data_IF_512490130150
#
_entry.id   IF_512490130150
#
_cell.length_a   1.000
_cell.length_b   1.000
_cell.length_c   1.000
_cell.angle_alpha   90.00
_cell.angle_beta   90.00
_cell.angle_gamma   90.00
#
_symmetry.space_group_name_H-M   'P 1'
#
loop_
_entity.id
_entity.type
_entity.pdbx_description
1 polymer ?
#
# COMPACT_ATOMS: atom_id res chain seq x y z
N UNK A 1 -11.35 -7.07 16.16
CA UNK A 1 -13.07 -7.59 15.73
C UNK A 1 -13.94 -6.47 14.67
N UNK A 2 -13.50 -5.00 15.08
CA UNK A 2 -14.07 -4.14 14.09
C UNK A 2 -13.11 -3.88 12.29
N UNK A 3 -11.69 -4.40 12.80
CA UNK A 3 -11.13 -3.97 11.16
C UNK A 3 -11.88 -5.67 10.37
N UNK A 4 -12.17 -6.38 10.89
CA UNK A 4 -12.36 -7.54 9.96
C UNK A 4 -14.06 -7.29 9.60
N UNK A 5 -15.15 -6.78 9.93
CA UNK A 5 -16.36 -6.47 9.61
C UNK A 5 -16.67 -5.23 8.44
N UNK A 6 -15.34 -4.30 8.29
CA UNK A 6 -15.31 -3.29 7.44
C UNK A 6 -14.49 -3.93 6.12
N UNK A 7 -13.66 -4.95 6.59
CA UNK A 7 -13.12 -5.93 5.37
C UNK A 7 -14.38 -6.69 4.42
N UNK A 8 -14.90 -6.92 5.52
CA UNK A 8 -15.90 -7.83 5.43
C UNK A 8 -16.88 -7.20 4.18
N UNK A 9 -17.46 -5.71 4.53
CA UNK A 9 -18.31 -5.19 3.80
C UNK A 9 -17.51 -5.04 2.40
N UNK A 10 -16.38 -4.68 2.33
CA UNK A 10 -15.41 -4.15 0.78
C UNK A 10 -15.69 -5.01 0.34
N UNK A 11 -15.54 -6.58 0.77
CA UNK A 11 -15.06 -8.01 -0.03
C UNK A 11 -16.72 -7.99 -0.62
N UNK A 12 -17.89 -7.51 0.17
CA UNK A 12 -19.00 -8.21 -0.13
C UNK A 12 -19.82 -7.18 -1.41
N UNK A 13 -18.93 -5.98 -1.58
CA UNK A 13 -19.55 -4.85 -2.57
C UNK A 13 -18.54 -5.62 -3.79
N UNK A 14 -17.48 -6.48 -3.30
CA UNK A 14 -16.75 -7.45 -4.47
C UNK A 14 -17.66 -8.71 -5.06
N UNK A 15 -18.67 -9.35 -3.48
CA UNK A 15 -19.20 -10.81 -4.03
C UNK A 15 -20.56 -10.69 -4.54
N UNK A 16 -21.14 -9.63 -4.86
CA UNK A 16 -22.44 -9.36 -5.18
C UNK A 16 -22.56 -9.63 -7.21
N UNK A 17 -21.24 -10.07 -7.85
CA UNK A 17 -21.23 -10.57 -9.54
C UNK A 17 -21.06 -12.01 -9.35
N UNK A 18 -21.04 -13.25 -8.66
CA UNK A 18 -20.73 -14.26 -8.87
C UNK A 18 -22.17 -15.17 -8.35
N UNK A 19 -23.10 -15.65 -9.10
CA UNK A 19 -23.40 -16.99 -9.19
C UNK A 19 -22.52 -17.82 -9.88
N UNK A 20 -21.77 -18.29 -9.47
CA UNK A 20 -21.57 -20.29 -9.32
C UNK A 20 -20.60 -20.52 -8.29
N UNK A 21 -21.04 -21.65 -7.43
CA UNK A 21 -20.10 -22.46 -6.68
C UNK A 21 -19.39 -21.98 -6.02
N UNK A 22 -19.96 -22.49 -3.98
CA UNK A 22 -19.29 -22.38 -3.18
C UNK A 22 -18.45 -23.42 -2.90
N UNK A 23 -17.27 -22.97 -3.42
CA UNK A 23 -15.84 -24.64 -3.48
C UNK A 23 -14.61 -23.91 -2.96
N UNK A 24 -14.29 -22.12 -2.75
CA UNK A 24 -13.90 -21.69 -2.76
C UNK A 24 -12.98 -20.56 -1.40
N UNK A 25 -13.67 -21.01 0.14
CA UNK A 25 -12.91 -20.26 1.31
C UNK A 25 -12.23 -21.26 2.27
N UNK A 26 -11.57 -22.29 1.59
CA UNK A 26 -10.48 -22.72 2.42
C UNK A 26 -8.83 -22.76 1.48
N UNK A 27 -9.07 -22.37 0.32
CA UNK A 27 -7.41 -22.20 -0.15
C UNK A 27 -6.80 -22.00 0.91
N UNK A 28 -5.56 -22.59 0.74
CA UNK A 28 -3.99 -22.56 1.68
C UNK A 28 -3.99 -21.07 1.04
N UNK A 29 -3.71 -19.93 1.83
CA UNK A 29 -2.54 -18.96 1.16
C UNK A 29 -1.26 -19.58 0.78
N UNK A 30 -1.27 -19.25 -0.60
CA UNK A 30 0.18 -20.05 -0.87
C UNK A 30 1.62 -19.05 -0.57
N UNK A 31 2.00 -19.91 0.48
CA UNK A 31 3.33 -19.16 0.93
C UNK A 31 4.30 -18.95 0.39
N UNK A 32 4.39 -17.57 0.34
CA UNK A 32 5.08 -16.31 -0.66
C UNK A 32 6.61 -16.90 -0.03
N UNK A 33 7.66 -17.03 -1.43
CA UNK A 33 8.99 -17.64 -1.59
C UNK A 33 9.90 -16.35 -0.99
N UNK A 34 10.86 -16.85 -0.61
CA UNK A 34 11.93 -15.26 -0.79
C UNK A 34 12.18 -14.62 -1.89
N UNK A 35 12.17 -15.11 -3.24
CA UNK A 35 12.47 -14.67 -4.49
C UNK A 35 11.04 -13.69 -4.81
N UNK A 36 10.05 -14.31 -4.48
CA UNK A 36 8.80 -13.51 -4.73
C UNK A 36 8.52 -12.44 -3.68
N UNK A 37 9.01 -12.35 -2.26
CA UNK A 37 9.05 -11.08 -1.71
C UNK A 37 10.61 -10.27 -1.95
N UNK A 38 11.79 -10.54 -2.34
CA UNK A 38 12.80 -10.07 -2.34
C UNK A 38 12.00 -9.11 -3.93
N UNK A 39 11.50 -9.70 -5.02
CA UNK A 39 10.64 -9.41 -6.26
C UNK A 39 9.81 -8.01 -5.87
N UNK A 40 9.19 -8.09 -4.68
CA UNK A 40 8.29 -7.05 -4.80
C UNK A 40 9.00 -5.63 -3.89
N UNK A 41 9.86 -5.73 -2.87
CA UNK A 41 10.55 -4.76 -2.45
C UNK A 41 11.42 -4.02 -3.44
N UNK A 42 11.81 -4.90 -4.25
CA UNK A 42 12.61 -4.56 -5.68
C UNK A 42 14.11 -4.46 -5.20
N UNK A 43 14.74 -4.92 -6.38
CA UNK A 43 16.55 -4.81 -6.51
C UNK A 43 17.32 -3.39 -6.33
N UNK A 44 15.89 -2.36 -6.14
CA UNK A 44 16.70 -0.68 -5.69
C UNK A 44 16.57 -0.57 -4.42
N UNK A 45 15.43 -1.04 -3.67
CA UNK A 45 14.97 -0.84 -2.10
C UNK A 45 16.19 -1.99 -1.17
N UNK A 46 16.20 -3.29 -1.63
CA UNK A 46 16.79 -3.87 -1.03
C UNK A 46 18.36 -3.95 -0.78
N UNK A 47 18.90 -3.61 -1.53
CA UNK A 47 20.44 -3.09 -0.85
C UNK A 47 20.46 -1.78 0.07
N UNK A 48 19.34 -0.83 0.13
CA UNK A 48 19.14 0.42 1.33
C UNK A 48 18.78 -0.35 2.13
N UNK A 49 17.41 -1.83 2.30
CA UNK A 49 17.48 -2.30 3.28
C UNK A 49 18.61 -2.73 4.29
N UNK A 50 19.35 -3.71 3.56
CA UNK A 50 20.52 -4.24 3.97
C UNK A 50 21.64 -3.72 4.47
N UNK A 51 21.18 -2.25 4.14
CA UNK A 51 22.54 -1.40 4.22
C UNK A 51 21.95 -0.85 5.84
N UNK A 52 21.02 -0.30 6.13
CA UNK A 52 19.99 0.28 7.41
C UNK A 52 19.64 -1.01 8.40
N UNK A 53 19.93 -2.17 8.16
CA UNK A 53 19.75 -3.60 9.39
C UNK A 53 21.44 -3.17 9.39
N UNK A 54 22.33 -3.27 9.19
CA UNK A 54 23.91 -3.08 9.00
C UNK A 54 23.88 -1.93 10.63
N UNK A 55 24.39 -2.73 11.97
CA UNK A 55 24.38 -1.69 12.73
C UNK A 55 25.27 -0.84 12.62
N UNK A 56 26.24 -0.70 12.23
CA UNK A 56 27.56 0.56 12.34
C UNK A 56 26.46 1.62 11.11
N UNK A 57 25.34 1.79 10.85
CA UNK A 57 25.10 2.29 9.72
C UNK A 57 24.03 3.18 9.98
N UNK A 58 23.68 4.34 10.20
CA UNK A 58 22.79 5.48 10.67
C UNK A 58 21.78 5.53 9.53
N UNK A 59 21.74 4.28 8.24
CA UNK A 59 20.85 4.64 6.72
C UNK A 59 19.44 4.73 7.26
N UNK A 60 18.50 5.64 6.37
CA UNK A 60 17.14 5.89 6.50
C UNK A 60 16.73 5.33 5.00
N UNK A 61 15.88 4.72 5.43
CA UNK A 61 15.09 4.03 4.53
C UNK A 61 13.55 4.78 3.91
N UNK A 62 13.82 5.28 2.72
CA UNK A 62 13.32 6.38 1.22
C UNK A 62 11.21 6.19 1.76
N UNK A 63 10.85 7.26 1.79
CA UNK A 63 9.25 6.81 1.66
C UNK A 63 9.15 6.11 0.68
N UNK A 64 9.63 6.06 -0.82
CA UNK A 64 9.23 5.11 -2.10
C UNK A 64 9.65 3.31 -1.65
N UNK A 65 10.61 3.57 -0.76
CA UNK A 65 10.88 1.80 -0.25
C UNK A 65 10.13 1.83 0.88
N UNK A 66 9.46 2.77 1.76
CA UNK A 66 9.27 2.42 3.05
C UNK A 66 7.13 1.76 2.14
N UNK A 67 7.28 2.65 1.14
CA UNK A 67 5.72 1.95 -0.05
C UNK A 67 5.74 0.29 0.00
N UNK A 68 7.01 0.15 -0.86
CA UNK A 68 7.29 -1.60 -1.00
C UNK A 68 7.73 -2.97 0.06
N UNK A 69 8.38 -1.97 1.23
CA UNK A 69 7.65 -2.59 2.44
C UNK A 69 6.63 -3.09 3.15
N UNK A 70 5.75 -1.65 3.10
CA UNK A 70 4.43 -2.01 3.58
C UNK A 70 3.65 -2.84 2.80
N UNK A 71 3.67 -2.60 1.34
CA UNK A 71 3.08 -3.41 0.54
C UNK A 71 3.19 -5.28 -0.51
N UNK A 72 4.47 -5.35 0.03
CA UNK A 72 5.23 -6.86 0.73
C UNK A 72 4.32 -7.55 1.68
N UNK A 73 4.78 -6.48 2.83
CA UNK A 73 4.13 -7.28 4.07
C UNK A 73 4.96 -7.28 5.10
N UNK A 74 4.68 -6.90 6.47
CA UNK A 74 5.35 -7.82 7.48
C UNK A 74 5.76 -9.35 7.25
N UNK A 75 5.38 -9.96 6.97
CA UNK A 75 5.91 -11.89 6.84
C UNK A 75 7.18 -11.67 5.80
N UNK A 76 6.70 -11.15 4.66
CA UNK A 76 7.78 -11.02 3.82
C UNK A 76 9.20 -10.50 4.08
N UNK A 77 9.25 -9.19 4.67
CA UNK A 77 9.94 -8.35 4.99
C UNK A 77 10.39 -8.92 6.21
N UNK A 78 10.16 -9.73 6.86
CA UNK A 78 10.80 -10.37 7.96
C UNK A 78 11.67 -11.63 7.42
N UNK A 79 10.62 -12.38 6.53
CA UNK A 79 11.63 -13.57 5.82
C UNK A 79 12.49 -12.91 4.80
N UNK A 80 12.63 -12.04 4.49
CA UNK A 80 13.83 -11.68 3.71
C UNK A 80 14.98 -11.00 4.87
N UNK A 81 14.44 -10.54 6.01
CA UNK A 81 15.83 -9.96 6.87
C UNK A 81 16.42 -11.45 7.45
N UNK A 82 15.51 -12.42 7.67
CA UNK A 82 16.12 -13.85 8.40
C UNK A 82 16.62 -14.15 7.04
N UNK A 83 16.73 -14.69 5.91
CA UNK A 83 17.59 -14.95 4.30
C UNK A 83 18.81 -13.99 4.49
N UNK A 84 18.83 -12.98 4.71
CA UNK A 84 19.97 -12.12 4.84
C UNK A 84 20.71 -12.79 6.15
N UNK A 85 20.32 -12.88 7.50
CA UNK A 85 20.72 -13.05 8.43
C UNK A 85 21.81 -14.20 8.01
N UNK A 86 21.01 -15.23 7.18
CA UNK A 86 21.78 -16.99 6.63
C UNK A 86 22.76 -16.78 5.92
N UNK A 87 22.27 -15.85 4.80
CA UNK A 87 23.24 -16.43 3.37
C UNK A 87 23.83 -14.98 3.34
N UNK A 88 23.70 -14.03 3.99
CA UNK A 88 24.49 -12.74 3.93
C UNK A 88 25.70 -12.52 4.46
N UNK A 89 26.95 -12.37 4.08
CA UNK A 89 28.53 -12.38 4.64
C UNK A 89 28.10 -11.63 5.93
N UNK A 90 27.61 -10.29 5.17
CA UNK A 90 27.75 -8.60 6.23
C UNK A 90 26.97 -9.18 7.49
N UNK A 91 26.11 -10.01 7.67
CA UNK A 91 25.59 -10.57 8.74
C UNK A 91 26.44 -11.39 9.74
N UNK A 92 27.62 -12.35 9.08
CA UNK A 92 28.41 -13.52 9.77
C UNK A 92 28.57 -13.68 11.43
N UNK A 93 28.76 -12.25 11.64
CA UNK A 93 28.87 -12.30 13.33
C UNK A 93 27.94 -11.21 13.77
N UNK A 94 26.78 -10.83 13.02
CA UNK A 94 25.53 -10.15 13.77
C UNK A 94 25.06 -10.55 14.88
N UNK A 95 24.60 -9.85 16.24
CA UNK A 95 23.63 -10.43 16.71
C UNK A 95 22.26 -10.75 15.74
N UNK A 96 22.17 -11.71 15.64
CA UNK A 96 20.51 -12.10 15.48
C UNK A 96 19.63 -11.18 16.24
N UNK A 97 19.30 -10.99 17.27
CA UNK A 97 18.36 -10.54 18.12
C UNK A 97 18.40 -8.85 17.71
N UNK A 98 19.58 -8.44 17.98
CA UNK A 98 19.65 -7.00 17.44
C UNK A 98 19.38 -6.25 15.76
N UNK A 99 19.37 -7.46 15.02
CA UNK A 99 19.34 -7.17 13.62
C UNK A 99 17.98 -7.49 13.51
N UNK A 100 16.90 -8.22 14.33
CA UNK A 100 15.82 -8.27 14.15
C UNK A 100 15.08 -7.71 14.70
N UNK A 101 15.52 -6.97 15.96
CA UNK A 101 14.87 -5.54 16.72
C UNK A 101 14.83 -4.68 15.54
N UNK A 102 16.10 -4.00 15.22
CA UNK A 102 16.04 -3.06 14.10
C UNK A 102 15.18 -3.25 12.79
N UNK A 103 15.11 -4.43 12.41
CA UNK A 103 14.21 -5.25 11.39
C UNK A 103 13.11 -4.54 11.86
N UNK A 104 12.21 -4.88 12.86
CA UNK A 104 10.94 -4.26 13.37
C UNK A 104 10.84 -2.49 13.60
N UNK A 105 11.78 -2.24 14.29
CA UNK A 105 11.80 -0.56 14.19
C UNK A 105 11.80 0.28 12.82
N UNK A 106 12.45 -0.57 11.92
CA UNK A 106 12.68 -0.14 10.21
C UNK A 106 10.78 -0.52 10.02
N UNK A 107 10.40 -1.61 9.94
CA UNK A 107 8.97 -1.42 9.48
C UNK A 107 8.06 -0.99 9.90
N UNK A 108 8.06 -0.70 11.54
CA UNK A 108 7.14 0.77 11.73
C UNK A 108 7.49 1.98 11.42
N UNK A 109 8.59 2.51 11.36
CA UNK A 109 8.94 3.59 10.73
C UNK A 109 8.02 3.67 9.86
N UNK A 110 8.72 2.50 8.64
CA UNK A 110 7.94 2.63 7.28
C UNK A 110 6.23 2.87 7.63
N UNK A 111 5.79 2.18 8.31
CA UNK A 111 4.29 1.66 8.52
C UNK A 111 3.62 3.17 8.75
N UNK A 112 4.45 4.13 10.17
CA UNK A 112 3.88 5.03 10.24
C UNK A 112 4.42 6.34 8.99
N UNK A 113 5.16 6.36 8.11
CA UNK A 113 5.95 6.85 7.31
C UNK A 113 4.56 7.15 5.68
N UNK A 114 4.41 6.16 5.69
CA UNK A 114 3.42 5.29 4.73
C UNK A 114 1.73 5.58 5.29
N UNK A 115 1.55 5.82 6.41
CA UNK A 115 -0.14 5.58 7.68
C UNK A 115 -0.89 6.14 6.15
N UNK A 116 -2.12 6.40 6.06
CA UNK A 116 -2.95 7.21 5.72
C UNK A 116 -3.66 7.82 6.44
N UNK A 117 -4.69 8.73 6.97
CA UNK A 117 -5.65 9.03 7.74
C UNK A 117 -6.51 7.67 8.52
N UNK A 118 -7.06 8.23 9.72
CA UNK A 118 -7.90 6.87 10.51
C UNK A 118 -8.63 6.71 9.87
N UNK A 119 -9.02 5.86 10.32
CA UNK A 119 -10.87 4.93 9.38
C UNK A 119 -11.91 5.82 9.70
N UNK A 120 -12.07 6.60 10.75
CA UNK A 120 -13.34 7.62 10.67
C UNK A 120 -12.99 8.96 10.09
N UNK A 121 -12.05 9.10 9.59
CA UNK A 121 -11.44 10.82 8.44
C UNK A 121 -11.53 9.57 7.14
N UNK A 122 -11.27 8.45 6.89
CA UNK A 122 -11.66 7.78 5.56
C UNK A 122 -12.70 7.73 4.93
N UNK A 123 -13.52 6.88 6.03
CA UNK A 123 -15.16 6.95 6.01
C UNK A 123 -16.05 8.13 5.73
N UNK A 124 -15.23 9.39 6.02
CA UNK A 124 -16.15 10.77 5.73
C UNK A 124 -15.52 11.27 4.51
N UNK A 125 -14.15 10.87 4.02
CA UNK A 125 -14.04 11.34 2.55
C UNK A 125 -14.50 10.32 1.91
N UNK A 126 -14.84 8.66 1.87
CA UNK A 126 -15.75 8.47 1.24
C UNK A 126 -17.05 8.74 0.51
N UNK A 127 -17.89 9.15 1.50
CA UNK A 127 -19.24 9.45 1.97
C UNK A 127 -19.03 10.99 0.87
N UNK A 128 -18.21 11.78 1.13
CA UNK A 128 -18.08 13.27 0.53
C UNK A 128 -18.46 12.81 -0.83
N UNK A 129 -17.35 12.42 -1.71
CA UNK A 129 -17.30 11.69 -3.18
C UNK A 129 -18.31 10.85 -3.28
N UNK A 130 -18.81 9.55 -2.71
CA UNK A 130 -19.80 9.23 -3.14
C UNK A 130 -19.28 8.19 -4.19
N UNK A 131 -19.73 6.84 -3.68
CA UNK A 131 -19.66 5.36 -4.85
C UNK A 131 -19.24 5.55 -6.02
N UNK A 132 -20.45 6.05 -6.97
CA UNK A 132 -20.10 6.66 -8.37
C UNK A 132 -19.19 7.29 -8.84
N UNK A 133 -18.97 8.23 -8.14
CA UNK A 133 -17.88 8.73 -8.99
C UNK A 133 -16.03 8.36 -7.92
N UNK A 134 -16.02 7.72 -6.82
CA UNK A 134 -15.13 7.27 -6.30
C UNK A 134 -15.10 6.14 -6.93
N UNK A 135 -15.62 5.13 -7.93
CA UNK A 135 -15.47 4.46 -9.14
C UNK A 135 -14.94 5.03 -10.18
N UNK A 136 -15.37 6.47 -10.78
CA UNK A 136 -15.26 6.75 -12.21
C UNK A 136 -13.64 7.60 -11.77
N UNK A 137 -13.14 7.37 -10.35
CA UNK A 137 -11.66 8.27 -10.02
C UNK A 137 -10.63 7.00 -9.82
N UNK A 138 -11.29 5.81 -9.07
CA UNK A 138 -10.43 4.74 -9.00
C UNK A 138 -10.00 4.29 -10.71
N UNK A 139 -11.11 4.03 -11.16
CA UNK A 139 -10.85 3.26 -12.69
C UNK A 139 -9.89 4.44 -13.53
N UNK A 140 -10.15 6.03 -13.47
CA UNK A 140 -9.12 6.86 -14.12
C UNK A 140 -7.39 6.29 -13.46
N UNK A 141 -7.67 6.19 -12.25
CA UNK A 141 -6.01 6.14 -11.28
C UNK A 141 -5.05 4.66 -11.62
N UNK A 142 -6.44 3.41 -12.07
CA UNK A 142 -5.84 2.12 -12.14
C UNK A 142 -5.86 2.18 -14.09
N UNK A 143 -6.70 2.38 -14.70
CA UNK A 143 -6.89 1.95 -16.13
C UNK A 143 -6.32 3.16 -17.25
N UNK A 144 -6.16 4.14 -16.51
CA UNK A 144 -6.05 5.48 -17.20
C UNK A 144 -7.84 5.53 -18.35
N UNK A 145 -8.89 4.93 -17.97
CA UNK A 145 -9.60 4.71 -18.97
C UNK A 145 -10.92 5.47 -18.32
N UNK A 146 -11.61 6.07 -19.26
CA UNK A 146 -12.90 6.81 -19.30
C UNK A 146 -11.92 8.50 -18.96
N UNK A 147 -13.09 9.22 -18.74
CA UNK A 147 -12.79 10.51 -18.13
C UNK A 147 -13.11 10.77 -16.71
N UNK A 148 -12.87 11.44 -15.86
CA UNK A 148 -14.07 11.64 -14.73
C UNK A 148 -14.96 12.91 -15.43
N UNK A 149 -15.87 12.75 -14.98
CA UNK A 149 -17.02 13.42 -14.75
C UNK A 149 -16.73 14.19 -14.58
N UNK A 150 -17.41 15.71 -15.13
CA UNK A 150 -17.90 17.08 -14.61
C UNK A 150 -18.08 17.41 -13.28
N UNK A 151 -18.97 16.59 -13.13
CA UNK A 151 -20.24 16.37 -11.52
C UNK A 151 -19.05 15.49 -10.43
N UNK A 152 -18.70 14.64 -11.40
CA UNK A 152 -17.74 13.90 -10.21
C UNK A 152 -16.36 14.35 -10.01
N UNK A 153 -15.82 15.17 -10.56
CA UNK A 153 -14.89 16.25 -10.55
C UNK A 153 -14.88 17.28 -9.79
N UNK A 154 -15.84 17.66 -9.38
CA UNK A 154 -16.52 19.05 -8.23
C UNK A 154 -16.76 18.02 -6.64
N UNK A 155 -16.95 16.91 -7.04
CA UNK A 155 -17.12 16.24 -5.92
C UNK A 155 -16.03 16.28 -5.18
N UNK A 156 -14.53 15.66 -6.31
CA UNK A 156 -13.42 15.40 -5.97
C UNK A 156 -12.81 16.38 -5.17
N UNK A 157 -12.93 17.46 -6.37
CA UNK A 157 -12.50 19.34 -5.49
C UNK A 157 -13.41 19.51 -4.37
N UNK A 158 -14.37 19.52 -4.13
CA UNK A 158 -14.99 20.00 -2.70
C UNK A 158 -14.61 18.68 -1.03
N UNK A 159 -14.26 17.79 -1.54
CA UNK A 159 -14.06 16.55 -0.24
C UNK A 159 -12.41 16.95 -0.80
N UNK A 160 -11.68 17.87 -1.21
CA UNK A 160 -10.53 18.22 -1.06
C UNK A 160 -9.17 17.44 -1.19
N UNK A 161 -7.95 18.28 -1.05
CA UNK A 161 -6.56 17.33 -1.81
C UNK A 161 -6.44 16.59 -0.47
N UNK A 162 -6.17 16.89 1.13
CA UNK A 162 -5.98 16.00 1.68
C UNK A 162 -7.04 14.79 1.94
N UNK A 163 -8.41 14.64 1.75
CA UNK A 163 -9.24 13.70 1.50
C UNK A 163 -8.67 12.48 0.57
N UNK A 164 -8.38 12.96 -0.69
CA UNK A 164 -7.91 12.09 -2.10
C UNK A 164 -6.85 11.84 -1.95
N UNK A 165 -5.73 12.34 -1.40
CA UNK A 165 -4.64 11.50 -0.92
C UNK A 165 -4.67 10.43 -0.04
N UNK A 166 -5.31 11.09 0.97
CA UNK A 166 -5.74 9.74 2.17
C UNK A 166 -6.37 8.77 1.73
N UNK A 167 -6.86 8.84 0.79
CA UNK A 167 -8.02 7.60 0.39
C UNK A 167 -6.61 7.11 -0.76
N UNK A 168 -6.11 7.89 -1.14
CA UNK A 168 -5.21 6.79 -2.52
C UNK A 168 -3.99 6.02 -1.75
N UNK A 169 -3.47 6.78 -0.51
CA UNK A 169 -2.67 5.69 0.27
C UNK A 169 -3.46 4.77 0.47
N UNK A 170 -4.53 4.95 1.16
CA UNK A 170 -5.30 3.63 1.88
C UNK A 170 -5.25 2.81 0.84
N UNK A 171 -5.85 2.88 -0.06
CA UNK A 171 -6.24 1.90 -1.58
C UNK A 171 -4.36 1.51 -1.62
N UNK A 172 -3.76 1.84 -2.13
CA UNK A 172 -2.35 1.78 -2.38
C UNK A 172 -1.66 0.80 -1.37
N UNK A 173 -1.85 0.93 -0.39
CA UNK A 173 -1.83 -0.52 0.54
C UNK A 173 -2.60 -1.71 0.64
N UNK A 174 -3.65 -1.82 -0.11
CA UNK A 174 -4.49 -2.90 -0.01
C UNK A 174 -3.87 -3.80 -1.06
N UNK A 175 -3.84 -5.36 -0.75
CA UNK A 175 -3.37 -6.52 -1.23
C UNK A 175 -3.68 -6.51 -2.73
N UNK A 176 -5.02 -5.52 -3.15
CA UNK A 176 -5.30 -6.28 -4.40
C UNK A 176 -4.40 -4.93 -5.47
N UNK A 177 -3.88 -4.08 -4.69
CA UNK A 177 -2.81 -3.13 -5.66
C UNK A 177 -1.04 -3.28 -5.14
N UNK A 178 -1.31 -4.18 -4.25
CA UNK A 178 0.41 -4.33 -4.20
C UNK A 178 1.77 -4.76 -5.17
N UNK A 179 1.63 -4.64 -6.54
CA UNK A 179 2.14 -4.75 -8.01
C UNK A 179 2.18 -3.35 -8.05
N UNK A 180 1.05 -2.24 -7.81
CA UNK A 180 1.33 -0.95 -8.38
C UNK A 180 2.51 -0.34 -7.79
N UNK A 181 3.40 0.46 -8.48
CA UNK A 181 4.27 2.06 -8.01
C UNK A 181 3.26 2.70 -7.28
N UNK A 182 3.64 2.23 -5.71
CA UNK A 182 2.73 3.65 -5.22
C UNK A 182 3.37 4.74 -5.37
N UNK A 183 4.01 5.81 -5.64
CA UNK A 183 5.28 6.79 -5.58
C UNK A 183 4.31 7.09 -6.94
N UNK A 184 4.32 6.14 -8.30
CA UNK A 184 3.75 6.86 -9.76
C UNK A 184 2.52 7.05 -9.50
N UNK A 185 1.84 6.01 -8.37
CA UNK A 185 0.30 5.72 -7.97
C UNK A 185 -0.41 7.51 -7.67
N UNK A 186 0.10 7.54 -6.34
CA UNK A 186 0.44 8.80 -5.55
C UNK A 186 0.36 9.78 -6.45
N UNK A 187 1.51 9.87 -7.37
CA UNK A 187 1.88 11.64 -7.79
C UNK A 187 0.48 11.45 -9.09
N UNK A 188 0.13 9.94 -9.88
CA UNK A 188 -1.37 10.41 -10.85
C UNK A 188 -2.11 10.79 -9.69
N UNK A 189 -2.76 10.48 -9.05
CA UNK A 189 -3.66 10.74 -8.35
C UNK A 189 -3.52 12.45 -7.70
N UNK A 190 -2.49 12.93 -7.38
CA UNK A 190 -2.54 14.05 -7.06
C UNK A 190 -2.58 14.75 -8.35
N UNK A 191 -2.05 14.67 -9.69
CA UNK A 191 -2.40 15.26 -11.20
C UNK A 191 -3.96 15.58 -11.18
N UNK A 192 -4.74 14.20 -11.12
CA UNK A 192 -6.14 14.00 -11.42
C UNK A 192 -6.96 15.15 -10.52
N UNK A 193 -6.59 14.97 -9.57
CA UNK A 193 -7.03 16.34 -7.73
C UNK A 193 -6.46 17.39 -8.86
N UNK A 194 -5.77 18.17 -9.29
CA UNK A 194 -5.59 19.55 -9.93
C UNK A 194 -5.82 19.66 -11.50
N UNK A 195 -6.33 18.39 -11.86
CA UNK A 195 -6.91 18.03 -13.28
C UNK A 195 -8.10 19.07 -13.38
N UNK A 196 -8.83 18.12 -12.10
CA UNK A 196 -10.41 18.42 -11.75
C UNK A 196 -10.81 19.94 -11.41
N UNK A 197 -9.45 20.29 -10.25
CA UNK A 197 -9.17 21.68 -9.91
C UNK A 197 -9.48 22.74 -10.55
N UNK A 198 -8.69 22.65 -11.91
CA UNK A 198 -8.32 23.67 -12.96
C UNK A 198 -9.69 23.44 -13.78
N UNK A 199 -10.44 22.92 -14.23
CA UNK A 199 -11.80 22.79 -14.72
C UNK A 199 -13.35 22.95 -14.04
N UNK A 200 -13.12 23.12 -12.82
CA UNK A 200 -13.76 23.77 -11.54
C UNK A 200 -14.19 25.01 -11.37
N UNK A 201 -12.92 25.66 -11.40
CA UNK A 201 -12.84 27.69 -11.68
C UNK A 201 -13.37 27.98 -12.87
#
# INVERSE_FOLDING_TARGET
MARLINYLILVALSLAMISATVAEITAPEKEESVAECAQRVGSHCEPKVLKSLAIDKNITVSKSCCYKIIQAGYSCYTKLTLDALQNNKNFKDANVTEVVQKSDEIFEKCDNATEPANELYLAKCVAEIGTKCGAEVFNKLIHNNNTVSECCCGKLVDMGLHCHINMAKALILTPALRDVDAVAFLKKSKKLFHQCHHHHE
#
